data_IF_413084329400
#
_entry.id   IF_413084329400
#
_cell.length_a   1.000
_cell.length_b   1.000
_cell.length_c   1.000
_cell.angle_alpha   90.00
_cell.angle_beta   90.00
_cell.angle_gamma   90.00
#
_symmetry.space_group_name_H-M   'P 1'
#
loop_
_entity.id
_entity.type
_entity.pdbx_description
1 polymer ?
#
# COMPACT_ATOMS: atom_id res chain seq x y z
N UNK A 1 9.29 -20.28 -18.79
CA UNK A 1 8.48 -19.51 -18.99
C UNK A 1 8.75 -17.96 -17.74
N UNK A 2 9.18 -17.02 -18.74
CA UNK A 2 9.76 -15.64 -17.55
C UNK A 2 8.39 -15.02 -17.69
N UNK A 3 7.42 -15.19 -16.56
CA UNK A 3 6.47 -14.35 -15.83
C UNK A 3 6.90 -13.16 -15.83
N UNK A 4 6.63 -12.44 -16.34
CA UNK A 4 6.51 -10.42 -16.09
C UNK A 4 5.77 -9.92 -14.86
N UNK A 5 6.19 -9.13 -14.16
CA UNK A 5 5.79 -8.68 -13.07
C UNK A 5 5.22 -7.26 -13.37
N UNK A 6 4.06 -7.01 -12.46
CA UNK A 6 3.15 -6.03 -13.01
C UNK A 6 2.91 -5.44 -11.45
N UNK A 7 3.65 -4.18 -11.59
CA UNK A 7 3.28 -3.37 -9.82
C UNK A 7 2.83 -2.49 -9.93
N UNK A 8 1.22 -2.00 -9.38
CA UNK A 8 1.44 -0.89 -8.58
C UNK A 8 0.96 0.28 -7.19
N UNK A 9 1.74 1.24 -7.48
CA UNK A 9 1.62 1.88 -6.24
C UNK A 9 0.88 2.90 -6.25
N UNK A 10 -0.13 2.80 -5.15
CA UNK A 10 -0.88 3.95 -4.89
C UNK A 10 -1.06 5.24 -3.83
N UNK A 11 -1.00 6.29 -3.60
CA UNK A 11 -0.16 7.24 -3.34
C UNK A 11 0.99 7.24 -3.06
N UNK A 12 1.54 7.89 -5.05
CA UNK A 12 2.95 7.61 -4.81
C UNK A 12 3.93 8.77 -4.05
N UNK A 13 3.10 9.63 -3.62
CA UNK A 13 4.01 11.05 -3.99
C UNK A 13 5.34 11.26 -4.44
N UNK A 14 6.31 11.39 -3.60
CA UNK A 14 7.21 11.09 -4.56
C UNK A 14 8.26 10.51 -5.77
N UNK A 15 7.37 9.15 -5.54
CA UNK A 15 7.25 8.10 -6.35
C UNK A 15 8.80 6.99 -5.60
N UNK A 16 9.24 7.50 -4.91
CA UNK A 16 10.28 6.24 -4.01
C UNK A 16 10.15 5.34 -3.73
N UNK A 17 8.31 4.35 -3.51
CA UNK A 17 8.29 3.02 -3.65
C UNK A 17 8.58 2.57 -5.17
N UNK A 18 7.71 2.81 -5.99
CA UNK A 18 7.89 2.58 -7.53
C UNK A 18 9.45 2.98 -8.17
N UNK A 19 10.09 3.78 -7.75
CA UNK A 19 11.88 4.08 -7.96
C UNK A 19 12.13 2.79 -7.23
N UNK A 20 12.49 2.70 -5.91
CA UNK A 20 12.89 1.40 -5.34
C UNK A 20 13.12 0.58 -6.14
N UNK A 21 11.65 -0.21 -5.79
CA UNK A 21 11.08 -1.13 -6.50
C UNK A 21 11.59 -2.14 -8.31
N UNK A 22 11.51 -0.41 -9.14
CA UNK A 22 11.70 -1.26 -10.27
C UNK A 22 13.54 -1.08 -10.15
N UNK A 23 14.11 -0.18 -9.46
CA UNK A 23 15.73 -0.16 -9.35
C UNK A 23 16.48 -1.44 -8.57
N UNK A 24 15.68 -2.38 -7.93
CA UNK A 24 16.20 -3.16 -7.33
C UNK A 24 15.88 -4.27 -8.22
N UNK A 25 14.56 -4.20 -9.40
CA UNK A 25 14.01 -5.56 -10.01
C UNK A 25 14.65 -5.39 -11.44
N UNK A 26 14.72 -4.06 -12.15
CA UNK A 26 15.69 -4.07 -13.41
C UNK A 26 16.43 -4.62 -13.66
N UNK A 27 17.32 -5.43 -13.34
CA UNK A 27 18.33 -6.54 -13.65
C UNK A 27 17.94 -7.98 -13.31
N UNK A 28 17.17 -8.52 -12.18
CA UNK A 28 16.47 -9.76 -12.52
C UNK A 28 15.36 -10.22 -12.80
N UNK A 29 14.64 -9.15 -12.95
CA UNK A 29 13.19 -9.25 -13.95
C UNK A 29 13.55 -8.83 -15.07
N UNK A 30 12.87 -9.24 -16.28
CA UNK A 30 13.19 -8.88 -17.96
C UNK A 30 11.78 -8.22 -17.87
N UNK A 31 10.74 -8.77 -17.75
CA UNK A 31 9.46 -7.97 -18.17
C UNK A 31 9.02 -7.78 -16.96
N UNK A 32 9.28 -6.18 -16.61
CA UNK A 32 9.03 -5.56 -15.44
C UNK A 32 8.08 -3.88 -15.62
N UNK A 33 7.29 -3.79 -15.07
CA UNK A 33 5.77 -2.53 -15.48
C UNK A 33 5.70 -1.99 -13.98
N UNK A 34 6.41 -1.10 -13.66
CA UNK A 34 5.83 -0.14 -12.62
C UNK A 34 5.60 1.11 -12.48
N UNK A 35 3.98 1.27 -11.75
CA UNK A 35 3.26 2.23 -12.23
C UNK A 35 2.89 2.88 -10.69
N UNK A 36 3.46 4.31 -10.66
CA UNK A 36 3.33 5.14 -9.62
C UNK A 36 1.96 5.98 -9.96
N UNK A 37 0.76 5.98 -8.90
CA UNK A 37 -0.39 6.73 -9.51
C UNK A 37 -0.37 7.99 -8.07
N UNK A 38 -0.87 8.86 -8.11
CA UNK A 38 -1.19 10.03 -7.16
C UNK A 38 -2.16 11.24 -7.54
N UNK A 39 -3.41 11.22 -6.93
CA UNK A 39 -3.79 12.74 -6.85
C UNK A 39 -3.20 13.66 -7.55
N UNK A 40 -2.15 14.26 -6.96
CA UNK A 40 -1.51 15.52 -6.52
C UNK A 40 -0.44 15.99 -7.82
N UNK A 41 -1.02 16.61 -8.83
CA UNK A 41 0.15 17.16 -9.48
C UNK A 41 1.49 17.35 -9.30
N UNK A 42 1.46 18.22 -7.81
CA UNK A 42 2.69 18.21 -7.60
C UNK A 42 3.90 17.13 -6.91
N UNK A 43 3.00 16.00 -6.49
CA UNK A 43 3.57 14.69 -6.42
C UNK A 43 4.12 14.19 -7.82
N UNK A 44 3.20 14.22 -8.73
CA UNK A 44 3.64 13.30 -9.97
C UNK A 44 4.92 14.23 -10.88
N UNK A 45 4.66 15.41 -11.08
CA UNK A 45 5.58 16.08 -10.71
C UNK A 45 6.85 15.93 -10.28
N UNK A 46 7.05 15.85 -9.21
CA UNK A 46 8.42 15.60 -8.44
C UNK A 46 8.83 14.06 -8.88
N UNK A 47 7.77 12.99 -8.83
CA UNK A 47 8.23 11.50 -9.11
C UNK A 47 8.71 11.69 -10.12
N UNK A 48 7.98 12.28 -11.43
CA UNK A 48 8.89 11.93 -12.88
C UNK A 48 10.02 12.57 -12.59
N UNK A 49 10.75 13.94 -11.68
CA UNK A 49 11.57 14.35 -12.28
C UNK A 49 12.56 13.50 -11.30
N UNK A 50 12.35 12.77 -10.05
CA UNK A 50 13.04 11.68 -9.54
C UNK A 50 13.54 10.56 -10.37
N UNK A 51 12.43 10.20 -11.24
CA UNK A 51 12.85 9.28 -12.75
C UNK A 51 13.79 9.73 -13.30
N UNK A 52 13.81 11.30 -13.80
CA UNK A 52 14.59 11.48 -14.84
C UNK A 52 15.89 11.61 -14.32
N UNK A 53 15.86 12.50 -12.96
CA UNK A 53 17.67 12.33 -12.21
C UNK A 53 18.14 10.80 -12.39
N UNK A 54 17.33 9.86 -11.57
CA UNK A 54 18.35 8.91 -11.92
C UNK A 54 18.73 7.71 -13.22
N UNK A 55 17.54 7.99 -14.17
CA UNK A 55 18.52 8.12 -15.44
C UNK A 55 19.37 8.19 -15.71
N UNK A 56 19.50 10.00 -15.18
CA UNK A 56 20.85 10.60 -15.62
C UNK A 56 21.82 9.98 -14.76
N UNK A 57 21.63 9.68 -13.81
CA UNK A 57 22.62 9.14 -12.96
C UNK A 57 23.20 7.67 -13.28
N UNK A 58 22.68 7.27 -14.55
CA UNK A 58 22.62 5.79 -14.36
C UNK A 58 22.23 4.79 -13.19
N UNK A 59 21.52 5.18 -12.41
CA UNK A 59 21.10 4.39 -11.62
C UNK A 59 19.67 3.06 -12.16
N UNK A 60 18.89 4.02 -13.06
CA UNK A 60 17.75 3.44 -13.63
C UNK A 60 18.21 3.88 -14.98
N UNK A 61 17.90 2.04 -15.72
CA UNK A 61 17.36 1.85 -16.92
C UNK A 61 16.78 2.92 -17.58
N UNK A 62 16.87 3.21 -19.09
CA UNK A 62 16.01 3.78 -19.93
C UNK A 62 15.04 2.68 -20.10
N UNK A 63 13.38 3.57 -20.12
CA UNK A 63 12.32 2.90 -20.45
C UNK A 63 12.43 1.94 -21.79
N UNK A 64 12.21 0.70 -21.93
CA UNK A 64 11.95 -0.13 -22.81
C UNK A 64 10.47 -0.48 -23.19
N UNK A 65 10.34 -1.57 -24.41
CA UNK A 65 8.93 -2.24 -24.13
C UNK A 65 8.80 -2.81 -23.12
N UNK A 66 9.90 -4.02 -22.42
CA UNK A 66 9.64 -4.55 -21.53
C UNK A 66 9.80 -4.22 -20.27
N UNK A 67 10.55 -3.11 -20.23
CA UNK A 67 10.96 -2.50 -18.45
C UNK A 67 10.82 -1.33 -18.40
N UNK A 68 9.50 -1.10 -17.69
CA UNK A 68 8.67 0.44 -17.96
C UNK A 68 8.68 1.17 -16.30
N UNK A 69 8.80 2.59 -16.17
CA UNK A 69 8.38 2.75 -14.48
C UNK A 69 8.14 4.23 -15.17
N UNK A 70 6.66 4.19 -14.74
CA UNK A 70 5.74 5.34 -15.43
C UNK A 70 5.02 6.18 -14.09
N UNK A 71 4.15 7.33 -14.34
CA UNK A 71 3.44 8.01 -13.34
C UNK A 71 2.53 8.61 -13.77
N UNK A 72 1.26 8.30 -13.39
CA UNK A 72 -0.04 8.65 -13.83
C UNK A 72 -0.90 9.73 -12.74
N UNK A 73 -1.81 10.47 -13.14
CA UNK A 73 -2.98 10.76 -12.01
C UNK A 73 -3.95 10.07 -12.05
N UNK A 74 -4.45 9.31 -10.64
CA UNK A 74 -5.21 8.93 -10.53
C UNK A 74 -5.80 8.97 -9.34
N UNK A 75 -7.75 9.13 -9.36
CA UNK A 75 -7.89 9.16 -7.75
C UNK A 75 -8.81 7.83 -7.15
N UNK A 76 -7.85 7.40 -6.16
CA UNK A 76 -8.25 6.08 -5.78
C UNK A 76 -9.79 5.74 -5.00
N UNK A 77 -10.41 6.84 -4.70
CA UNK A 77 -12.07 7.04 -4.82
C UNK A 77 -13.13 7.18 -6.10
N UNK A 78 -12.55 7.89 -7.40
CA UNK A 78 -12.54 7.78 -8.69
C UNK A 78 -12.89 6.06 -9.10
N UNK A 79 -14.03 5.43 -9.24
CA UNK A 79 -14.37 4.19 -9.94
C UNK A 79 -13.71 4.35 -11.15
N UNK A 80 -14.11 5.25 -11.83
CA UNK A 80 -13.58 5.64 -13.14
C UNK A 80 -12.53 5.33 -13.52
N UNK A 81 -11.52 5.96 -12.46
CA UNK A 81 -10.00 5.78 -12.83
C UNK A 81 -9.25 4.35 -12.22
N UNK A 82 -10.11 3.45 -11.54
CA UNK A 82 -9.77 2.58 -10.86
C UNK A 82 -10.46 1.15 -12.01
N UNK A 83 -11.27 1.54 -13.21
CA UNK A 83 -11.61 0.78 -13.60
C UNK A 83 -10.98 0.95 -15.27
N UNK A 84 -10.14 2.10 -15.27
CA UNK A 84 -9.37 2.61 -16.10
C UNK A 84 -7.85 1.68 -15.58
N UNK A 85 -7.49 1.53 -15.04
CA UNK A 85 -6.41 0.86 -14.33
C UNK A 85 -6.75 -0.94 -14.40
N UNK A 86 -8.02 -1.62 -14.43
CA UNK A 86 -8.28 -2.66 -14.27
C UNK A 86 -7.91 -3.11 -15.50
N UNK A 87 -7.75 -2.27 -16.75
CA UNK A 87 -7.52 -3.02 -17.96
C UNK A 87 -6.28 -3.71 -18.30
N UNK A 88 -5.12 -3.34 -17.05
CA UNK A 88 -3.87 -3.55 -16.86
C UNK A 88 -3.77 -4.91 -16.13
N UNK A 89 -3.42 -6.25 -15.95
CA UNK A 89 -3.24 -6.82 -14.92
C UNK A 89 -2.24 -6.27 -14.65
N UNK A 90 -2.08 -6.33 -13.17
CA UNK A 90 -1.44 -6.15 -11.73
C UNK A 90 -1.31 -7.15 -10.64
N UNK A 91 0.57 -7.71 -10.67
CA UNK A 91 0.87 -8.82 -10.13
C UNK A 91 0.75 -8.54 -8.17
N UNK A 92 1.28 -7.29 -8.04
CA UNK A 92 1.82 -7.05 -7.27
C UNK A 92 0.74 -5.22 -7.05
N UNK A 93 -0.09 -5.28 -5.86
CA UNK A 93 -0.30 -3.95 -5.29
C UNK A 93 0.59 -3.29 -4.27
N UNK A 94 1.31 -1.90 -4.14
CA UNK A 94 1.64 -1.57 -2.77
C UNK A 94 1.06 -0.27 -2.64
N UNK A 95 0.56 0.45 -1.51
CA UNK A 95 0.51 1.67 -0.93
C UNK A 95 0.82 1.83 0.19
N UNK A 96 1.52 2.77 0.30
CA UNK A 96 1.67 4.09 1.91
C UNK A 96 0.56 5.52 1.85
N UNK A 97 -0.60 4.58 2.00
CA UNK A 97 -1.50 5.72 2.22
C UNK A 97 -1.55 7.10 3.02
N UNK A 98 -2.41 8.16 2.58
CA UNK A 98 -2.43 9.29 4.65
C UNK A 98 -3.13 8.02 5.54
N UNK A 99 -2.41 7.75 6.67
CA UNK A 99 -3.30 7.30 7.56
C UNK A 99 -3.22 7.63 9.10
N UNK A 100 -2.76 9.10 9.07
CA UNK A 100 -2.83 9.92 9.99
C UNK A 100 -4.16 10.27 10.82
N UNK A 101 -4.66 10.27 11.85
CA UNK A 101 -6.32 10.93 12.33
C UNK A 101 -6.01 12.37 12.44
N UNK A 102 -7.20 12.83 12.17
CA UNK A 102 -6.72 14.44 12.88
C UNK A 102 -6.86 14.83 14.22
N UNK A 103 -7.00 13.69 15.74
CA UNK A 103 -6.88 14.22 16.46
C UNK A 103 -5.31 14.14 16.37
N UNK A 104 -3.94 13.34 15.94
CA UNK A 104 -3.26 12.87 16.24
C UNK A 104 -2.73 15.09 15.33
N UNK A 105 -2.90 14.91 14.45
CA UNK A 105 -2.82 15.64 13.65
C UNK A 105 -2.64 17.34 14.65
N UNK A 106 -3.68 17.51 15.13
CA UNK A 106 -3.96 18.81 15.63
C UNK A 106 -3.42 19.04 16.68
N UNK A 107 -3.16 17.69 17.69
CA UNK A 107 -2.77 17.93 19.16
C UNK A 107 -1.53 17.49 19.30
N UNK A 108 -0.50 16.86 18.24
CA UNK A 108 0.93 16.35 18.63
C UNK A 108 1.06 15.48 18.93
N UNK A 109 0.19 14.35 19.82
CA UNK A 109 -0.29 13.63 20.72
C UNK A 109 0.54 12.26 20.02
N UNK A 110 2.11 12.48 20.58
CA UNK A 110 3.32 11.54 20.09
C UNK A 110 3.34 11.06 18.08
N UNK A 111 4.70 10.97 18.17
CA UNK A 111 4.90 10.26 17.11
C UNK A 111 5.07 11.00 15.57
N UNK A 112 4.31 12.01 15.79
CA UNK A 112 4.51 13.02 14.57
C UNK A 112 5.53 13.83 14.46
N UNK A 113 6.87 13.75 14.22
CA UNK A 113 7.75 14.43 14.32
C UNK A 113 7.52 16.00 14.02
N UNK A 114 7.89 16.99 14.82
CA UNK A 114 7.74 18.30 14.24
C UNK A 114 7.91 19.18 12.60
N UNK A 115 9.26 18.11 12.51
CA UNK A 115 9.36 18.76 10.51
C UNK A 115 8.36 17.61 9.90
N UNK A 116 7.12 16.72 10.25
CA UNK A 116 6.32 16.47 9.35
C UNK A 116 5.49 17.12 9.61
N UNK A 117 4.83 17.27 10.68
CA UNK A 117 4.29 18.62 10.58
C UNK A 117 4.08 19.67 10.14
N UNK A 118 5.19 20.35 9.37
CA UNK A 118 5.82 21.51 9.26
C UNK A 118 5.83 21.27 7.82
N UNK A 119 6.87 20.21 7.29
CA UNK A 119 7.13 20.19 5.95
C UNK A 119 6.46 19.11 4.84
N UNK A 120 5.78 18.37 5.50
CA UNK A 120 4.50 17.74 4.63
C UNK A 120 3.18 17.92 4.01
N UNK A 121 2.88 18.00 2.89
CA UNK A 121 1.42 18.15 2.90
C UNK A 121 0.83 17.35 3.81
N UNK A 122 -0.44 18.32 4.13
CA UNK A 122 -1.59 17.92 4.69
C UNK A 122 -2.12 16.52 4.17
N UNK A 123 -2.50 16.18 2.19
CA UNK A 123 -2.85 15.62 1.57
C UNK A 123 -2.14 14.39 1.89
N UNK A 124 -1.10 14.02 2.20
CA UNK A 124 0.39 13.04 1.92
C UNK A 124 -0.32 12.20 3.37
N UNK A 125 -0.82 12.79 4.78
CA UNK A 125 -1.11 12.47 5.84
C UNK A 125 -2.26 11.78 6.62
N UNK A 126 -3.15 12.88 6.17
CA UNK A 126 -4.51 12.89 7.08
C UNK A 126 -5.69 12.65 6.09
N UNK A 127 -6.36 11.55 5.84
CA UNK A 127 -7.49 11.65 4.61
C UNK A 127 -8.32 12.95 4.97
N UNK A 128 -8.74 13.33 3.89
CA UNK A 128 -10.19 14.61 3.81
C UNK A 128 -11.11 13.90 4.37
N UNK A 129 -11.98 14.11 5.29
CA UNK A 129 -12.68 14.31 6.01
C UNK A 129 -14.17 14.21 4.99
N UNK A 130 -14.70 14.68 3.95
CA UNK A 130 -15.24 14.44 2.65
C UNK A 130 -15.09 13.02 2.35
N UNK A 131 -14.15 12.28 2.38
CA UNK A 131 -14.36 10.85 1.98
C UNK A 131 -15.65 10.23 2.23
N UNK A 132 -15.87 9.50 1.89
CA UNK A 132 -16.43 8.27 1.70
C UNK A 132 -16.37 6.69 2.76
N UNK A 133 -16.24 7.54 4.19
CA UNK A 133 -16.20 6.42 5.14
C UNK A 133 -17.42 5.81 5.65
N UNK A 134 -17.45 4.50 5.73
CA UNK A 134 -18.65 3.53 6.29
C UNK A 134 -18.84 4.07 7.35
N UNK A 135 -20.09 4.10 7.94
CA UNK A 135 -20.53 4.74 9.21
C UNK A 135 -19.77 3.37 10.60
N UNK A 136 -19.50 3.05 10.58
CA UNK A 136 -18.17 2.19 11.03
C UNK A 136 -16.49 1.86 11.17
N UNK A 137 -16.24 2.79 9.60
CA UNK A 137 -14.85 2.98 9.61
C UNK A 137 -14.41 4.14 10.41
N UNK A 138 -12.96 3.96 10.83
CA UNK A 138 -12.65 5.27 11.39
C UNK A 138 -11.85 6.02 10.59
N UNK A 139 -12.58 7.40 10.07
CA UNK A 139 -11.42 8.31 9.32
C UNK A 139 -10.49 8.46 8.56
N UNK A 140 -9.27 7.98 9.64
CA UNK A 140 -8.06 7.21 9.70
C UNK A 140 -7.96 5.81 8.80
N UNK A 141 -8.83 5.52 8.75
CA UNK A 141 -8.35 3.79 7.95
C UNK A 141 -9.60 3.90 6.62
N UNK A 142 -10.15 5.27 5.80
CA UNK A 142 -10.62 4.90 5.06
C UNK A 142 -10.14 5.00 3.87
N UNK A 143 -8.80 5.24 3.36
CA UNK A 143 -8.19 4.75 2.36
C UNK A 143 -7.75 2.88 2.55
N UNK A 144 -7.71 2.48 3.77
CA UNK A 144 -7.55 1.31 3.46
C UNK A 144 -8.82 0.23 3.37
N UNK A 145 -10.00 1.07 3.27
CA UNK A 145 -11.31 0.32 3.29
C UNK A 145 -11.40 0.60 1.87
N UNK A 146 -10.94 1.54 0.69
CA UNK A 146 -11.03 1.73 -0.24
C UNK A 146 -10.08 1.09 -0.74
N UNK A 147 -8.71 0.91 -0.62
CA UNK A 147 -7.55 -0.30 -1.42
C UNK A 147 -8.24 -1.57 -0.98
N UNK A 148 -8.91 -2.34 -0.05
CA UNK A 148 -9.64 -3.49 -0.38
C UNK A 148 -10.28 -3.77 -1.44
N UNK A 149 -11.48 -3.05 -1.46
CA UNK A 149 -12.15 -2.76 -3.03
C UNK A 149 -10.94 -2.69 -4.01
N UNK A 150 -10.60 -1.67 -4.65
CA UNK A 150 -9.58 -1.66 -5.04
C UNK A 150 -8.57 -3.51 -5.51
N UNK A 151 -8.57 -3.88 -4.65
CA UNK A 151 -7.72 -5.22 -4.36
C UNK A 151 -8.91 -6.10 -4.80
N UNK A 152 -10.02 -6.42 -4.96
CA UNK A 152 -11.07 -7.20 -5.08
C UNK A 152 -10.98 -6.76 -6.92
N UNK A 153 -11.34 -5.77 -7.03
CA UNK A 153 -11.53 -5.22 -8.41
C UNK A 153 -10.19 -5.68 -9.01
N UNK A 154 -8.74 -5.56 -8.96
CA UNK A 154 -8.02 -5.44 -9.64
C UNK A 154 -6.80 -7.11 -9.62
N UNK A 155 -7.81 -7.47 -8.40
CA UNK A 155 -7.30 -9.42 -8.16
C UNK A 155 -5.49 -9.77 -8.85
N UNK A 156 -4.80 -8.50 -7.70
CA UNK A 156 -3.40 -9.16 -7.42
C UNK A 156 -3.09 -10.45 -6.97
N UNK A 157 -1.73 -10.97 -6.95
CA UNK A 157 -1.48 -11.94 -6.49
C UNK A 157 -0.68 -11.44 -4.79
N UNK A 158 -0.61 -10.51 -4.61
CA UNK A 158 0.14 -10.01 -3.45
C UNK A 158 -0.23 -8.55 -3.48
N UNK A 159 -0.29 -8.03 -2.10
CA UNK A 159 -1.05 -6.46 -1.36
C UNK A 159 0.02 -6.38 -0.36
N UNK A 160 0.71 -5.37 -0.17
CA UNK A 160 1.14 -4.72 0.56
C UNK A 160 1.27 -3.25 1.23
N UNK A 161 0.73 -3.02 2.23
CA UNK A 161 -0.04 -1.80 2.26
C UNK A 161 1.12 -1.40 3.64
N UNK A 162 1.12 -0.27 4.14
CA UNK A 162 2.01 0.47 5.29
C UNK A 162 0.81 0.56 6.63
N UNK A 163 0.90 0.87 6.92
CA UNK A 163 0.02 0.99 8.42
C UNK A 163 0.80 1.80 9.54
N UNK A 164 0.34 2.73 10.46
CA UNK A 164 0.80 2.89 11.34
C UNK A 164 1.54 2.60 12.61
N UNK A 165 0.17 1.77 13.28
CA UNK A 165 0.49 0.98 14.80
C UNK A 165 -0.06 0.17 14.94
N UNK A 166 -0.03 -0.21 16.12
CA UNK A 166 -0.67 -2.10 16.38
C UNK A 166 -2.44 -0.99 16.45
N UNK A 167 -2.95 -0.66 17.01
CA UNK A 167 -4.23 -0.01 16.71
C UNK A 167 -4.77 -0.08 15.56
N UNK A 168 -4.36 0.67 14.64
CA UNK A 168 -4.58 0.63 13.04
C UNK A 168 -4.06 -0.70 12.43
N UNK A 169 -3.96 -1.32 13.08
CA UNK A 169 -3.49 -2.58 12.60
C UNK A 169 -4.31 -3.44 12.68
N UNK A 170 -5.31 -3.38 14.04
CA UNK A 170 -6.23 -4.42 14.28
C UNK A 170 -7.42 -3.88 13.49
N UNK A 171 -7.75 -2.46 13.50
CA UNK A 171 -8.70 -1.54 12.91
C UNK A 171 -8.72 -1.94 11.42
N UNK A 172 -7.89 -1.83 10.44
CA UNK A 172 -7.49 -2.47 8.90
C UNK A 172 -7.77 -3.84 9.14
N UNK A 173 -7.40 -4.96 10.00
CA UNK A 173 -7.61 -6.38 9.87
C UNK A 173 -8.79 -6.33 9.98
N UNK A 174 -9.77 -5.83 11.13
CA UNK A 174 -11.29 -5.90 11.19
C UNK A 174 -12.00 -5.76 9.94
N UNK A 175 -11.59 -4.47 9.28
CA UNK A 175 -12.17 -3.80 7.69
C UNK A 175 -11.78 -5.35 6.76
N UNK A 176 -10.69 -5.46 6.57
CA UNK A 176 -10.32 -6.65 5.94
C UNK A 176 -10.70 -8.09 6.56
N UNK A 177 -11.13 -8.84 7.27
CA UNK A 177 -12.18 -9.92 7.76
C UNK A 177 -13.55 -9.67 7.33
N UNK A 178 -14.02 -8.21 7.31
CA UNK A 178 -15.25 -7.84 6.76
C UNK A 178 -15.53 -7.93 5.66
N UNK A 179 -14.72 -7.67 5.09
CA UNK A 179 -14.61 -7.91 3.14
C UNK A 179 -14.58 -8.85 2.96
N UNK A 180 -14.90 -9.05 1.00
CA UNK A 180 -15.12 -10.72 0.65
C UNK A 180 -13.95 -11.22 0.28
N UNK A 181 -12.87 -10.20 0.36
CA UNK A 181 -11.55 -10.93 -0.26
C UNK A 181 -10.73 -11.69 0.93
N UNK A 182 -11.25 -11.42 2.15
CA UNK A 182 -10.70 -12.43 3.26
C UNK A 182 -11.17 -14.12 3.34
N UNK A 183 -12.12 -14.36 2.52
CA UNK A 183 -12.66 -15.48 1.91
C UNK A 183 -11.65 -16.35 1.03
N UNK A 184 -10.76 -15.57 0.47
CA UNK A 184 -10.14 -15.61 -0.92
C UNK A 184 -8.96 -15.36 -0.99
N UNK A 185 -7.57 -15.05 0.43
CA UNK A 185 -6.72 -15.10 0.58
C UNK A 185 -6.70 -14.89 1.89
N UNK A 186 -4.72 -15.25 2.37
CA UNK A 186 -5.03 -15.29 3.77
C UNK A 186 -3.79 -13.74 3.94
N UNK A 187 -3.60 -12.83 5.28
CA UNK A 187 -3.05 -11.84 5.87
C UNK A 187 -2.06 -11.87 6.74
N UNK A 188 -0.85 -11.38 7.22
CA UNK A 188 0.07 -11.23 7.87
C UNK A 188 0.58 -9.81 8.49
N UNK A 189 0.66 -9.18 9.19
CA UNK A 189 1.21 -8.51 9.68
C UNK A 189 2.92 -8.34 10.14
N UNK A 190 3.46 -7.13 9.55
CA UNK A 190 5.35 -7.16 8.77
C UNK A 190 5.40 -5.89 9.89
N UNK A 191 6.40 -5.90 10.93
CA UNK A 191 6.64 -5.03 11.77
C UNK A 191 8.23 -4.32 10.95
N UNK A 192 9.12 -3.65 11.50
CA UNK A 192 9.97 -3.11 10.54
C UNK A 192 11.26 -3.90 9.90
N UNK A 193 11.54 -5.25 10.56
CA UNK A 193 12.13 -5.92 10.34
C UNK A 193 11.97 -7.16 10.00
N UNK A 194 11.27 -7.27 8.88
CA UNK A 194 10.17 -8.53 8.32
C UNK A 194 10.87 -9.81 8.92
N UNK A 195 12.52 -9.89 7.85
CA UNK A 195 13.08 -11.21 7.69
C UNK A 195 14.19 -11.29 9.12
N UNK A 196 14.16 -11.25 10.17
CA UNK A 196 14.58 -11.31 11.38
C UNK A 196 14.12 -12.27 12.11
N UNK A 197 14.81 -13.71 12.16
CA UNK A 197 14.60 -14.32 12.21
C UNK A 197 14.63 -14.83 14.02
N UNK A 198 15.21 -13.99 14.72
CA UNK A 198 15.54 -13.90 15.74
C UNK A 198 13.96 -13.18 16.88
N UNK A 199 12.85 -13.20 16.10
CA UNK A 199 11.84 -12.76 17.21
C UNK A 199 11.42 -14.22 17.05
N UNK A 200 10.31 -13.84 18.53
CA UNK A 200 9.54 -14.86 18.78
C UNK A 200 7.97 -14.45 17.93
N UNK A 201 7.90 -15.55 17.30
CA UNK A 201 6.89 -15.79 16.55
C UNK A 201 5.39 -15.31 17.48
N UNK A 202 4.94 -14.30 16.70
CA UNK A 202 3.72 -13.13 17.54
C UNK A 202 2.29 -13.18 16.66
N UNK A 203 1.02 -13.36 17.26
CA UNK A 203 0.03 -13.32 16.25
C UNK A 203 -0.81 -12.19 17.05
N UNK A 204 -1.75 -11.43 16.09
CA UNK A 204 -2.39 -10.45 16.65
C UNK A 204 -3.73 -11.45 16.44
N UNK A 205 -4.94 -11.65 17.94
CA UNK A 205 -5.78 -11.86 18.19
C UNK A 205 -7.14 -11.05 17.64
N UNK A 206 -7.95 -11.63 16.93
CA UNK A 206 -8.91 -10.14 16.82
C UNK A 206 -10.33 -11.07 16.99
N UNK A 207 -10.96 -10.68 17.97
CA UNK A 207 -12.56 -10.63 17.85
C UNK A 207 -13.52 -10.50 16.75
N UNK A 208 -13.97 -11.29 16.27
CA UNK A 208 -15.06 -10.52 14.83
C UNK A 208 -16.82 -10.65 15.58
N UNK A 209 -17.16 -9.64 16.39
CA UNK A 209 -18.36 -9.36 17.04
C UNK A 209 -19.51 -10.10 15.75
N UNK A 210 -19.40 -9.58 15.21
CA UNK A 210 -20.66 -10.06 13.70
C UNK A 210 -20.40 -11.78 13.56
N UNK A 211 -19.08 -12.76 13.91
CA UNK A 211 -19.24 -14.26 13.95
C UNK A 211 -18.83 -15.08 15.13
N UNK A 212 -18.86 -14.45 16.17
CA UNK A 212 -17.97 -15.26 17.56
C UNK A 212 -16.84 -15.78 17.17
N UNK A 213 -16.16 -15.56 15.83
CA UNK A 213 -15.16 -16.07 15.70
C UNK A 213 -14.05 -15.33 16.03
N UNK A 214 -12.82 -16.18 16.34
CA UNK A 214 -11.31 -15.73 16.62
C UNK A 214 -10.38 -16.45 15.82
N UNK A 215 -10.10 -14.79 15.26
CA UNK A 215 -9.25 -14.57 14.12
C UNK A 215 -7.70 -14.22 14.58
N UNK A 216 -6.59 -14.91 14.08
CA UNK A 216 -5.36 -15.26 14.48
C UNK A 216 -4.47 -15.15 13.14
N UNK A 217 -3.71 -13.75 12.98
CA UNK A 217 -2.95 -12.87 12.53
C UNK A 217 -1.46 -13.46 12.56
N UNK A 218 -0.31 -13.63 12.04
CA UNK A 218 0.86 -13.78 12.42
C UNK A 218 1.66 -12.69 12.35
N UNK A 219 2.12 -12.26 13.11
CA UNK A 219 3.13 -10.94 13.09
C UNK A 219 5.05 -11.41 12.48
N UNK A 220 4.93 -11.31 11.98
CA UNK A 220 6.81 -11.38 11.30
C UNK A 220 7.82 -9.88 11.71
N UNK A 221 8.76 -10.23 12.22
CA UNK A 221 9.73 -9.66 12.30
C UNK A 221 10.00 -9.38 13.64
N UNK A 222 10.82 -7.98 13.61
CA UNK A 222 10.92 -7.57 15.06
C UNK A 222 11.02 -5.89 14.63
N UNK A 223 11.21 -5.43 16.02
CA UNK A 223 10.62 -3.10 15.71
C UNK A 223 8.72 -3.11 15.98
N UNK A 224 8.89 -2.04 15.36
CA UNK A 224 7.27 -1.56 15.19
C UNK A 224 6.47 -2.38 14.34
N UNK A 225 5.10 -2.40 14.26
CA UNK A 225 4.37 -2.66 13.25
C UNK A 225 4.32 -1.96 12.06
N UNK A 226 4.48 -2.17 11.09
CA UNK A 226 4.14 -1.19 9.90
C UNK A 226 4.49 -1.37 8.76
N UNK A 227 3.06 -2.74 8.42
CA UNK A 227 2.88 -3.33 6.86
C UNK A 227 2.03 -4.47 7.13
N UNK A 228 0.63 -4.34 6.45
CA UNK A 228 -0.11 -5.77 6.31
C UNK A 228 0.26 -6.28 4.76
N UNK A 229 0.15 -7.46 4.66
CA UNK A 229 0.59 -8.49 3.37
C UNK A 229 -0.76 -9.06 3.71
N UNK A 230 -1.29 -9.17 2.29
CA UNK A 230 -2.46 -9.90 1.76
C UNK A 230 -1.92 -10.76 0.39
N UNK A 231 -1.95 -12.44 0.83
CA UNK A 231 -1.59 -13.04 -0.37
C UNK A 231 -3.23 -13.76 -0.99
N UNK A 232 -3.66 -13.18 -2.35
CA UNK A 232 -4.39 -14.11 -2.95
C UNK A 232 -3.86 -15.65 -3.00
N UNK A 233 -4.64 -16.46 -2.60
CA UNK A 233 -4.92 -17.55 -2.67
C UNK A 233 -5.61 -18.62 -4.12
N UNK A 234 -6.24 -17.48 -4.49
CA UNK A 234 -6.95 -18.25 -6.12
C UNK A 234 -5.49 -18.19 -6.81
N UNK A 235 -4.84 -17.68 -6.68
CA UNK A 235 -3.34 -17.81 -7.76
C UNK A 235 -1.72 -19.19 -7.35
N UNK A 236 -2.49 -19.47 -5.85
CA UNK A 236 -1.86 -20.64 -5.60
C UNK A 236 -2.12 -22.39 -6.54
N UNK A 237 -3.58 -22.01 -7.07
CA UNK A 237 -4.14 -22.99 -7.88
C UNK A 237 -3.93 -22.89 -9.30
N UNK A 238 -2.51 -22.13 -9.97
CA UNK A 238 -2.48 -21.65 -11.31
C UNK A 238 -0.88 -21.82 -11.67
#
# INVERSE_FOLDING_TARGET
MDRGVNIIDFCTGTGCIPLGVFSSLQHSVDNLIVRGVDVSPVALRLAQENIARNVRLGTLIKPTKHKRLDITRANVFSDGDMQQLAVTPWDIIVSNPPYISEDIWHHGRGQLGYSVRKYEPRLALVPDKDLPCTSKCNPADVFYARLLDITELLKPRVVLFEIGDDEQARRVLQLYFSHPIAQKSRTEIWRDLPDFEGAKATEIVLHLNEREEECRVPVKGDGLIRSILIHNLEWAER
#
